data_IF_429531488989
#
_entry.id   IF_429531488989
#
_cell.length_a   1.000
_cell.length_b   1.000
_cell.length_c   1.000
_cell.angle_alpha   90.00
_cell.angle_beta   90.00
_cell.angle_gamma   90.00
#
_symmetry.space_group_name_H-M   'P 1'
#
loop_
_entity.id
_entity.type
_entity.pdbx_description
1 polymer ?
#
# COMPACT_ATOMS: atom_id res chain seq x y z
N UNK A 1 77.15 22.52 -12.45
CA UNK A 1 75.99 23.23 -13.52
C UNK A 1 75.49 22.14 -14.54
N UNK A 2 75.32 21.20 -14.20
CA UNK A 2 74.81 20.07 -15.43
C UNK A 2 73.26 19.10 -14.72
N UNK A 3 73.43 19.44 -13.40
CA UNK A 3 71.99 18.64 -12.77
C UNK A 3 70.93 19.33 -12.69
N UNK A 4 70.83 21.24 -12.79
CA UNK A 4 69.66 21.85 -11.99
C UNK A 4 69.31 22.51 -13.24
N UNK A 5 69.12 22.05 -14.82
CA UNK A 5 68.86 22.63 -15.76
C UNK A 5 67.32 21.03 -15.82
N UNK A 6 67.97 19.79 -15.57
CA UNK A 6 67.55 18.48 -15.65
C UNK A 6 66.32 18.68 -14.87
N UNK A 7 66.01 19.43 -13.64
CA UNK A 7 64.61 19.59 -12.44
C UNK A 7 63.68 20.42 -12.74
N UNK A 8 64.17 21.37 -13.93
CA UNK A 8 63.30 22.78 -14.30
C UNK A 8 62.03 22.00 -15.56
N UNK A 9 62.79 21.00 -15.90
CA UNK A 9 61.59 19.84 -17.60
C UNK A 9 61.11 19.13 -16.70
N UNK A 10 61.34 18.55 -15.82
CA UNK A 10 60.18 17.95 -14.93
C UNK A 10 58.80 18.61 -14.18
N UNK A 11 58.87 19.83 -13.53
CA UNK A 11 58.14 20.50 -13.42
C UNK A 11 57.07 20.87 -14.04
N UNK A 12 57.14 21.71 -15.85
CA UNK A 12 56.47 21.73 -16.15
C UNK A 12 55.52 20.57 -16.97
N UNK A 13 55.66 19.79 -16.85
CA UNK A 13 54.93 18.04 -17.48
C UNK A 13 53.92 17.65 -16.51
N UNK A 14 53.16 18.20 -15.64
CA UNK A 14 52.43 17.89 -14.01
C UNK A 14 51.14 18.59 -14.23
N UNK A 15 51.24 20.10 -15.37
CA UNK A 15 49.79 20.73 -15.49
C UNK A 15 49.18 20.46 -15.77
N UNK A 16 48.49 19.00 -15.76
CA UNK A 16 47.28 18.56 -17.01
C UNK A 16 47.03 17.61 -16.60
N UNK A 17 46.25 17.44 -15.19
CA UNK A 17 45.46 16.43 -14.39
C UNK A 17 44.22 17.70 -14.44
N UNK A 18 43.05 17.62 -15.53
CA UNK A 18 41.76 18.09 -15.62
C UNK A 18 41.15 17.13 -14.30
N UNK A 19 40.41 17.57 -13.40
CA UNK A 19 39.64 16.52 -12.81
C UNK A 19 38.48 16.69 -13.32
N UNK A 20 38.44 15.36 -13.88
CA UNK A 20 37.01 14.66 -14.66
C UNK A 20 36.02 14.35 -13.38
N UNK A 21 35.71 15.68 -12.94
CA UNK A 21 34.53 15.18 -11.91
C UNK A 21 33.71 14.34 -11.95
N UNK A 22 33.61 13.09 -11.64
CA UNK A 22 32.01 12.10 -12.19
C UNK A 22 31.01 12.66 -11.14
N UNK A 23 29.97 13.31 -12.21
CA UNK A 23 29.03 14.12 -11.94
C UNK A 23 28.41 12.77 -11.40
N UNK A 24 28.32 12.30 -10.17
CA UNK A 24 27.37 11.64 -9.86
C UNK A 24 25.94 11.84 -10.02
N UNK A 25 24.79 11.42 -10.53
CA UNK A 25 24.00 11.86 -10.88
C UNK A 25 23.35 12.26 -9.40
N UNK A 26 23.05 14.00 -9.24
CA UNK A 26 22.83 14.54 -8.18
C UNK A 26 21.36 13.28 -8.11
N UNK A 27 20.97 12.84 -7.22
CA UNK A 27 19.68 11.69 -6.80
C UNK A 27 18.62 12.88 -6.63
N UNK A 28 17.99 12.72 -7.74
CA UNK A 28 16.62 14.03 -7.41
C UNK A 28 16.22 13.42 -7.00
N UNK A 29 15.24 13.84 -6.00
CA UNK A 29 14.46 12.68 -5.26
C UNK A 29 12.98 13.17 -6.23
N UNK A 30 12.91 11.96 -6.45
CA UNK A 30 11.78 11.60 -7.40
C UNK A 30 10.68 12.25 -6.75
N UNK A 31 9.82 12.97 -7.50
CA UNK A 31 8.45 13.26 -6.47
C UNK A 31 7.00 12.67 -6.46
N UNK A 32 6.22 12.10 -5.69
CA UNK A 32 5.31 11.23 -5.39
C UNK A 32 4.19 11.92 -6.77
N UNK A 33 4.02 10.86 -7.77
CA UNK A 33 3.75 11.33 -9.29
C UNK A 33 1.70 10.69 -9.05
N UNK A 34 0.66 11.30 -8.98
CA UNK A 34 -0.73 11.08 -8.96
C UNK A 34 -1.29 9.69 -9.91
N UNK A 35 -1.43 8.67 -9.58
CA UNK A 35 -1.38 7.39 -11.07
C UNK A 35 -2.92 7.61 -11.01
N UNK A 36 -3.92 7.36 -9.75
CA UNK A 36 -5.48 7.54 -9.56
C UNK A 36 -6.16 8.12 -8.82
N UNK A 37 -7.56 8.75 -8.94
CA UNK A 37 -8.31 9.42 -8.10
C UNK A 37 -9.60 8.39 -8.67
N UNK A 38 -10.08 7.56 -7.01
CA UNK A 38 -11.44 6.82 -6.79
C UNK A 38 -12.33 7.37 -6.09
N UNK A 39 -13.43 7.38 -6.30
CA UNK A 39 -14.53 7.71 -5.07
C UNK A 39 -15.04 6.69 -4.37
N UNK A 40 -14.95 6.62 -2.92
CA UNK A 40 -15.78 6.09 -1.86
C UNK A 40 -16.81 6.00 -1.40
N UNK A 41 -17.75 4.61 -0.85
CA UNK A 41 -19.50 5.00 0.09
C UNK A 41 -18.53 5.15 1.60
N UNK A 42 -18.60 5.89 2.12
CA UNK A 42 -18.62 5.77 3.77
C UNK A 42 -19.93 5.32 4.69
N UNK A 43 -19.55 4.12 5.16
CA UNK A 43 -20.60 3.53 5.89
C UNK A 43 -20.40 4.59 7.97
N UNK A 44 -21.62 4.05 8.06
CA UNK A 44 -21.49 5.17 9.47
C UNK A 44 -20.77 5.05 10.43
N UNK A 45 -19.88 3.77 10.39
CA UNK A 45 -19.14 3.31 11.28
C UNK A 45 -17.46 3.39 10.74
N UNK A 46 -17.59 4.31 9.53
CA UNK A 46 -15.88 4.83 8.89
C UNK A 46 -15.83 3.86 8.07
N UNK A 47 -15.91 2.55 7.52
CA UNK A 47 -15.95 1.59 6.70
C UNK A 47 -15.83 2.01 5.16
N UNK A 48 -15.07 2.07 4.84
CA UNK A 48 -14.66 2.98 3.26
C UNK A 48 -14.79 1.50 1.94
N UNK A 49 -15.87 1.63 1.32
CA UNK A 49 -16.39 0.80 0.36
C UNK A 49 -15.66 2.05 -0.51
N UNK A 50 -14.98 0.85 -1.71
CA UNK A 50 -14.39 1.48 -3.12
C UNK A 50 -14.63 0.10 -4.33
N UNK A 51 -15.05 0.88 -5.59
CA UNK A 51 -15.42 -0.80 -6.68
C UNK A 51 -14.06 -0.86 -7.02
N UNK A 52 -14.03 -2.30 -7.69
CA UNK A 52 -12.43 -2.36 -8.24
C UNK A 52 -13.01 -3.28 -9.31
N UNK A 53 -12.07 -3.79 -10.59
CA UNK A 53 -12.23 -4.94 -11.08
C UNK A 53 -10.99 -6.14 -10.68
N UNK A 54 -11.17 -7.21 -10.83
CA UNK A 54 -9.96 -7.97 -10.80
C UNK A 54 -9.33 -8.59 -12.36
N UNK A 55 -8.25 -9.50 -12.65
CA UNK A 55 -7.92 -9.64 -13.77
C UNK A 55 -6.79 -11.04 -13.27
N UNK A 56 -7.59 -11.94 -14.19
CA UNK A 56 -6.40 -13.09 -14.00
C UNK A 56 -5.29 -13.52 -15.39
N UNK A 57 -4.06 -13.66 -15.60
CA UNK A 57 -3.96 -13.97 -16.88
C UNK A 57 -4.28 -15.19 -17.68
N UNK A 58 -4.22 -14.75 -18.86
CA UNK A 58 -5.39 -15.83 -19.91
C UNK A 58 -6.75 -15.68 -19.11
N UNK A 59 -7.12 -14.70 -18.81
CA UNK A 59 -8.70 -14.72 -18.47
C UNK A 59 -9.03 -13.10 -18.35
N UNK A 60 -10.00 -13.19 -19.25
CA UNK A 60 -10.22 -11.96 -19.83
C UNK A 60 -11.90 -11.17 -19.18
N UNK A 61 -12.42 -12.20 -18.92
CA UNK A 61 -13.88 -12.16 -18.62
C UNK A 61 -13.99 -11.51 -17.32
N UNK A 62 -12.83 -11.77 -16.31
CA UNK A 62 -13.40 -10.66 -14.83
C UNK A 62 -13.45 -9.90 -15.26
N UNK A 63 -12.48 -8.97 -16.24
CA UNK A 63 -12.35 -7.49 -15.85
C UNK A 63 -13.44 -6.97 -16.28
N UNK A 64 -14.80 -7.28 -16.57
CA UNK A 64 -16.17 -6.76 -16.65
C UNK A 64 -16.87 -6.36 -15.35
N UNK A 65 -17.05 -7.35 -14.72
CA UNK A 65 -17.24 -6.82 -13.05
C UNK A 65 -16.46 -5.85 -12.48
N UNK A 66 -17.71 -5.16 -11.91
CA UNK A 66 -17.05 -4.22 -10.78
C UNK A 66 -17.23 -4.71 -9.70
N UNK A 67 -16.61 -5.00 -8.77
CA UNK A 67 -16.43 -5.66 -7.34
C UNK A 67 -16.62 -4.35 -6.38
N UNK A 68 -16.84 -5.03 -5.35
CA UNK A 68 -17.21 -4.09 -3.63
C UNK A 68 -16.08 -4.70 -2.91
N UNK A 69 -15.25 -3.64 -2.75
CA UNK A 69 -14.31 -4.32 -1.72
C UNK A 69 -14.00 -2.82 -0.47
N UNK A 70 -14.10 -3.67 0.69
CA UNK A 70 -13.78 -2.62 1.40
C UNK A 70 -12.45 -2.52 1.97
N UNK A 71 -11.67 -0.64 1.84
CA UNK A 71 -10.30 -0.80 1.93
C UNK A 71 -10.64 -0.47 3.60
N UNK A 72 -9.11 -1.28 3.95
CA UNK A 72 -8.79 -1.34 5.39
C UNK A 72 -6.88 -1.94 5.96
N UNK A 73 -6.62 -0.82 6.68
CA UNK A 73 -5.31 -1.22 6.77
C UNK A 73 -5.05 -1.61 7.85
N UNK A 74 -5.83 -2.29 8.64
CA UNK A 74 -5.93 -3.38 9.67
C UNK A 74 -6.32 -4.87 8.70
N UNK A 75 -6.14 -4.73 7.73
CA UNK A 75 -5.89 -6.28 6.90
C UNK A 75 -4.36 -6.46 6.37
N UNK A 76 -4.20 -7.23 6.75
CA UNK A 76 -2.29 -7.88 6.57
C UNK A 76 -2.56 -8.18 5.03
N UNK A 77 -2.90 -8.08 4.23
CA UNK A 77 -3.59 -8.55 2.41
C UNK A 77 -4.58 -8.05 1.97
N UNK A 78 -4.06 -8.84 0.85
CA UNK A 78 -5.94 -8.90 0.27
C UNK A 78 -6.63 -9.88 -0.17
N UNK A 79 -8.07 -10.00 0.25
CA UNK A 79 -8.85 -11.12 0.03
C UNK A 79 -10.02 -11.21 -1.18
N UNK A 80 -10.86 -12.00 -1.09
CA UNK A 80 -11.90 -12.21 -1.99
C UNK A 80 -13.10 -12.97 -0.60
N UNK A 81 -13.90 -12.62 -1.05
CA UNK A 81 -15.40 -13.30 -0.31
C UNK A 81 -15.81 -14.75 -1.37
N UNK A 82 -15.83 -15.63 -0.32
CA UNK A 82 -15.99 -17.18 -0.99
C UNK A 82 -16.77 -17.52 -2.05
N UNK A 83 -18.19 -16.60 -1.84
CA UNK A 83 -19.73 -16.77 -2.46
C UNK A 83 -18.98 -15.93 -4.40
N UNK A 84 -18.06 -15.20 -3.86
CA UNK A 84 -17.90 -14.59 -5.43
C UNK A 84 -16.65 -15.16 -5.89
N UNK A 85 -15.46 -16.16 -5.14
CA UNK A 85 -14.10 -16.63 -6.01
C UNK A 85 -15.27 -18.17 -6.33
N UNK A 86 -16.51 -18.39 -5.82
CA UNK A 86 -17.23 -19.47 -6.49
C UNK A 86 -18.14 -18.83 -7.87
N UNK A 87 -18.52 -17.76 -7.69
CA UNK A 87 -19.09 -17.39 -8.70
C UNK A 87 -18.35 -17.04 -10.04
N UNK A 88 -17.15 -16.85 -9.95
CA UNK A 88 -16.32 -16.69 -10.89
C UNK A 88 -15.48 -17.72 -11.45
N UNK A 89 -15.52 -19.08 -10.87
CA UNK A 89 -14.91 -19.63 -10.56
C UNK A 89 -13.48 -20.53 -10.41
N UNK A 90 -13.10 -19.13 -9.85
CA UNK A 90 -11.02 -19.01 -9.62
C UNK A 90 -11.03 -20.71 -9.03
N UNK A 91 -9.60 -20.20 -9.36
CA UNK A 91 -9.27 -21.82 -8.72
C UNK A 91 -8.45 -21.45 -7.50
N UNK A 92 -9.40 -22.17 -6.46
CA UNK A 92 -8.88 -22.09 -5.28
C UNK A 92 -7.50 -23.06 -5.30
N UNK A 93 -6.90 -22.90 -3.81
CA UNK A 93 -5.37 -23.41 -3.79
C UNK A 93 -5.74 -23.46 -2.16
N UNK A 94 -5.39 -25.17 -1.49
CA UNK A 94 -5.02 -24.63 -0.11
C UNK A 94 -3.51 -24.10 0.35
N UNK A 95 -3.89 -23.95 1.49
CA UNK A 95 -2.93 -23.25 2.22
C UNK A 95 -2.59 -23.42 3.44
N UNK A 96 -1.22 -23.25 4.09
CA UNK A 96 -0.63 -23.32 5.73
C UNK A 96 -1.03 -22.12 6.10
N UNK A 97 -1.32 -20.89 5.49
CA UNK A 97 -1.08 -19.60 5.99
C UNK A 97 -2.39 -19.29 6.63
N UNK A 98 -1.84 -19.22 8.28
CA UNK A 98 -2.85 -19.19 9.58
C UNK A 98 -3.20 -17.63 9.21
N UNK A 99 -4.33 -16.95 8.73
CA UNK A 99 -5.02 -15.76 9.24
C UNK A 99 -5.15 -15.62 10.63
N UNK A 100 -5.51 -14.58 11.52
CA UNK A 100 -5.49 -13.90 12.13
C UNK A 100 -6.55 -13.41 12.22
N UNK A 101 -7.53 -12.84 13.37
CA UNK A 101 -8.83 -11.99 13.24
C UNK A 101 -9.50 -11.81 14.23
N UNK A 102 -10.27 -10.87 14.56
CA UNK A 102 -11.27 -10.93 15.72
C UNK A 102 -12.13 -12.53 16.44
N UNK A 103 -12.04 -13.23 14.91
CA UNK A 103 -12.97 -14.14 14.96
C UNK A 103 -12.02 -15.69 15.20
N UNK A 104 -10.45 -15.12 15.96
CA UNK A 104 -9.67 -16.21 15.83
C UNK A 104 -8.80 -16.56 15.11
N UNK A 105 -8.06 -17.54 14.69
CA UNK A 105 -7.09 -17.98 13.68
C UNK A 105 -7.27 -19.23 13.23
N UNK A 106 -7.49 -19.22 11.73
CA UNK A 106 -7.74 -20.08 10.78
C UNK A 106 -6.79 -19.96 9.39
N UNK A 107 -6.38 -21.31 8.54
CA UNK A 107 -6.10 -21.21 7.55
C UNK A 107 -6.87 -21.47 6.39
N UNK A 108 -6.61 -20.90 5.46
CA UNK A 108 -7.44 -20.14 4.28
C UNK A 108 -6.90 -20.43 2.93
N UNK A 109 -8.26 -20.92 1.85
CA UNK A 109 -7.41 -21.31 0.39
C UNK A 109 -7.14 -19.82 -0.41
N UNK A 110 -6.48 -20.21 -1.37
CA UNK A 110 -5.84 -18.64 -1.54
C UNK A 110 -6.25 -18.54 -3.49
N UNK A 111 -6.42 -17.90 -4.06
CA UNK A 111 -6.31 -17.56 -5.51
C UNK A 111 -5.24 -17.06 -5.74
N UNK A 112 -4.24 -16.96 -6.30
CA UNK A 112 -2.76 -17.22 -6.71
C UNK A 112 -2.66 -15.88 -8.37
N UNK A 113 -1.89 -14.86 -8.17
CA UNK A 113 -1.36 -14.54 -9.35
C UNK A 113 -2.75 -13.61 -10.22
N UNK A 114 -3.15 -13.10 -9.50
CA UNK A 114 -4.40 -11.71 -9.63
C UNK A 114 -3.90 -10.79 -9.63
N UNK A 115 -4.97 -10.53 -10.42
CA UNK A 115 -4.71 -8.39 -10.28
C UNK A 115 -5.59 -8.07 -9.96
N UNK A 116 -5.50 -7.14 -9.24
CA UNK A 116 -6.55 -5.51 -8.89
C UNK A 116 -5.99 -4.54 -9.77
N UNK A 117 -7.36 -4.43 -10.21
CA UNK A 117 -7.31 -2.90 -11.43
C UNK A 117 -8.41 -1.83 -11.13
N UNK A 118 -7.82 -0.62 -10.90
CA UNK A 118 -8.25 0.07 -10.58
C UNK A 118 -8.42 1.44 -11.77
N UNK A 119 -8.88 2.77 -11.90
CA UNK A 119 -9.04 3.29 -13.28
C UNK A 119 -7.37 3.56 -13.10
N UNK A 120 -7.34 3.41 -14.44
CA UNK A 120 -5.55 3.63 -14.91
C UNK A 120 -4.55 3.40 -13.69
N UNK A 121 -4.54 1.93 -13.41
CA UNK A 121 -3.76 1.39 -11.96
C UNK A 121 -4.07 -0.26 -12.38
N UNK A 122 -3.40 -0.83 -12.47
CA UNK A 122 -3.41 -2.57 -12.25
C UNK A 122 -2.19 -2.38 -11.25
N UNK A 123 -2.22 -3.71 -10.40
CA UNK A 123 -1.77 -4.03 -9.16
C UNK A 123 -1.56 -5.75 -9.86
N UNK A 124 -0.01 -6.31 -9.77
CA UNK A 124 -0.06 -7.45 -10.10
C UNK A 124 0.30 -8.49 -9.64
N UNK A 125 0.47 -9.17 -9.47
CA UNK A 125 1.05 -10.32 -8.63
C UNK A 125 0.75 -10.78 -7.17
N UNK A 126 -0.83 -10.48 -7.08
CA UNK A 126 -1.62 -10.34 -5.85
C UNK A 126 -1.70 -11.68 -5.43
N UNK A 127 -1.98 -12.29 -4.27
CA UNK A 127 -2.37 -13.52 -4.02
C UNK A 127 -3.34 -13.14 -2.62
N UNK A 128 -5.13 -13.61 -3.56
CA UNK A 128 -6.02 -13.36 -2.37
C UNK A 128 -6.33 -14.64 -1.45
N UNK A 129 -6.62 -14.29 -0.42
CA UNK A 129 -6.73 -15.43 0.40
C UNK A 129 -8.12 -15.01 0.09
N UNK A 130 -8.88 -16.61 0.39
CA UNK A 130 -10.64 -16.59 0.30
C UNK A 130 -11.12 -16.58 1.93
N UNK A 131 -12.08 -16.09 2.06
CA UNK A 131 -12.90 -15.68 3.42
C UNK A 131 -14.42 -15.65 2.96
N UNK A 132 -15.14 -16.11 4.24
CA UNK A 132 -16.73 -15.71 4.33
C UNK A 132 -17.27 -14.37 5.05
N UNK A 133 -17.57 -13.89 4.27
CA UNK A 133 -18.09 -11.70 3.97
C UNK A 133 -19.41 -12.04 4.45
N UNK A 134 -20.43 -13.42 4.19
CA UNK A 134 -21.49 -13.28 4.55
C UNK A 134 -22.16 -12.36 5.37
N UNK A 135 -21.94 -12.41 6.79
CA UNK A 135 -22.31 -11.64 8.15
C UNK A 135 -21.98 -10.26 8.07
N UNK A 136 -20.81 -9.85 6.88
CA UNK A 136 -20.25 -7.67 7.13
C UNK A 136 -21.16 -7.75 5.68
N UNK A 137 -21.57 -8.90 5.03
CA UNK A 137 -22.30 -8.43 3.80
C UNK A 137 -23.95 -7.95 4.20
N UNK A 138 -24.18 -8.78 5.36
CA UNK A 138 -25.84 -8.77 5.67
C UNK A 138 -25.42 -7.07 6.70
N UNK A 139 -24.81 -6.81 7.45
CA UNK A 139 -24.53 -6.01 8.02
C UNK A 139 -24.49 -4.94 7.30
N UNK A 140 -23.55 -4.92 6.09
CA UNK A 140 -23.63 -3.12 5.47
C UNK A 140 -24.86 -3.09 4.61
N UNK A 141 -25.55 -4.62 4.28
CA UNK A 141 -26.99 -4.62 3.35
C UNK A 141 -26.33 -4.56 2.07
N UNK A 142 -25.26 -5.17 1.22
CA UNK A 142 -24.55 -4.72 0.48
C UNK A 142 -23.71 -6.18 -0.08
N UNK A 143 -23.51 -6.71 -0.91
CA UNK A 143 -22.65 -7.51 -0.46
C UNK A 143 -21.55 -7.32 -0.92
N UNK A 144 -20.20 -8.13 0.10
CA UNK A 144 -18.74 -7.13 -0.10
C UNK A 144 -18.15 -8.50 -0.69
N UNK A 145 -17.82 -7.90 -2.14
CA UNK A 145 -16.86 -9.28 -2.66
C UNK A 145 -15.20 -9.24 -2.11
N UNK A 146 -14.66 -8.39 -1.08
CA UNK A 146 -12.99 -8.13 -0.81
C UNK A 146 -12.65 -7.49 -0.05
N UNK A 147 -11.41 -7.68 0.35
CA UNK A 147 -10.69 -6.47 1.09
C UNK A 147 -9.33 -5.93 0.76
N UNK A 148 -9.52 -4.62 0.62
CA UNK A 148 -7.95 -4.23 0.07
C UNK A 148 -7.28 -3.70 1.17
N UNK A 149 -6.14 -4.43 1.53
CA UNK A 149 -5.54 -4.32 2.70
C UNK A 149 -3.67 -4.10 2.49
N UNK A 150 -3.33 -4.61 3.33
CA UNK A 150 -1.60 -4.32 3.04
C UNK A 150 -0.87 -4.79 2.14
N UNK A 151 -1.50 -5.80 1.11
CA UNK A 151 -1.01 -6.02 0.08
C UNK A 151 -1.14 -4.30 -1.11
N UNK A 152 -1.96 -4.41 -1.29
CA UNK A 152 -1.67 -2.77 -1.93
C UNK A 152 -1.49 -1.54 -1.38
N UNK A 153 -1.76 -0.84 0.01
CA UNK A 153 -1.18 -0.48 0.68
C UNK A 153 0.14 0.20 1.51
N UNK A 154 0.59 -1.35 0.98
CA UNK A 154 2.00 -0.89 0.91
C UNK A 154 2.87 -0.47 -0.10
N UNK A 155 2.39 -0.38 -1.08
CA UNK A 155 2.97 -0.34 -2.80
C UNK A 155 2.52 0.93 -3.17
N UNK A 156 1.48 2.03 -2.43
CA UNK A 156 1.51 2.84 -2.99
C UNK A 156 1.42 4.28 -1.55
N UNK A 157 1.00 5.67 -1.91
CA UNK A 157 0.97 6.37 -0.89
C UNK A 157 -0.78 6.34 -0.96
N UNK A 158 -0.98 6.74 -0.03
CA UNK A 158 -2.73 6.50 -0.28
C UNK A 158 -3.08 7.93 0.44
N UNK A 159 -3.89 8.95 -0.27
CA UNK A 159 -4.68 9.70 0.56
C UNK A 159 -6.01 9.32 0.23
N UNK A 160 -6.64 9.30 1.77
CA UNK A 160 -7.96 9.88 1.97
C UNK A 160 -8.67 11.02 2.16
N UNK A 161 -9.65 11.73 1.41
CA UNK A 161 -10.37 12.55 1.60
C UNK A 161 -11.69 12.79 2.19
N UNK A 162 -12.02 12.72 3.52
CA UNK A 162 -13.81 11.96 4.10
C UNK A 162 -14.57 13.15 3.50
N UNK A 163 -14.56 13.97 3.55
CA UNK A 163 -15.47 15.21 2.97
C UNK A 163 -15.31 15.08 1.58
N UNK A 164 -14.73 15.15 0.90
CA UNK A 164 -15.11 14.70 -0.65
C UNK A 164 -14.85 13.52 -1.11
N UNK A 165 -15.10 12.23 -0.03
CA UNK A 165 -15.41 11.05 0.04
C UNK A 165 -14.18 10.63 -1.82
N UNK A 166 -13.06 11.00 -1.46
CA UNK A 166 -12.00 9.99 -2.35
C UNK A 166 -11.08 10.03 -1.69
N UNK A 167 -10.39 9.13 -3.01
CA UNK A 167 -8.83 8.44 -2.46
C UNK A 167 -8.33 9.32 -3.87
N UNK A 168 -6.91 9.66 -3.12
CA UNK A 168 -5.85 9.66 -4.67
C UNK A 168 -4.77 8.55 -4.16
N UNK A 169 -4.06 7.79 -5.05
CA UNK A 169 -3.16 6.98 -5.14
C UNK A 169 -2.05 7.49 -5.84
N UNK A 170 -0.94 7.45 -5.29
CA UNK A 170 0.19 7.91 -5.92
C UNK A 170 1.07 6.79 -6.04
N UNK A 171 2.23 6.68 -6.68
CA UNK A 171 3.91 6.79 -7.22
C UNK A 171 4.15 6.84 -5.98
N UNK A 172 5.01 5.62 -5.46
CA UNK A 172 6.25 5.97 -4.36
C UNK A 172 7.02 7.05 -4.66
N UNK A 173 7.56 8.14 -3.77
CA UNK A 173 8.22 9.32 -4.27
C UNK A 173 8.19 10.25 -3.33
N UNK A 174 8.81 11.72 -2.77
CA UNK A 174 8.65 12.49 -2.36
C UNK A 174 6.98 13.22 -2.32
N UNK A 175 6.60 13.66 -1.05
CA UNK A 175 5.52 13.54 -0.54
C UNK A 175 4.90 15.03 -0.12
N UNK A 176 4.58 16.07 -0.34
CA UNK A 176 4.00 16.73 0.32
C UNK A 176 3.29 16.90 1.07
N UNK A 177 3.18 16.38 2.25
CA UNK A 177 2.27 16.57 3.53
C UNK A 177 1.53 18.01 3.78
N UNK A 178 0.51 18.23 4.05
CA UNK A 178 -0.37 19.16 4.53
C UNK A 178 0.29 19.46 5.79
N UNK A 179 0.40 20.97 5.67
CA UNK A 179 1.43 21.92 7.14
C UNK A 179 0.67 21.45 8.43
N UNK A 180 -1.01 21.15 8.53
CA UNK A 180 -1.69 21.20 9.46
C UNK A 180 -2.08 19.95 9.74
N UNK A 181 -1.50 18.89 10.66
CA UNK A 181 -1.81 17.54 10.69
C UNK A 181 -0.81 16.71 11.82
N UNK A 182 -1.19 15.97 12.53
CA UNK A 182 -0.04 14.66 12.65
C UNK A 182 0.31 13.89 12.04
N UNK A 183 1.89 13.60 12.26
CA UNK A 183 2.10 12.50 11.12
C UNK A 183 2.53 11.97 11.93
N UNK A 184 1.97 10.63 12.28
CA UNK A 184 2.07 9.20 12.94
C UNK A 184 3.09 8.53 11.76
N UNK A 185 3.87 8.02 12.76
CA UNK A 185 5.23 6.64 12.50
C UNK A 185 4.69 5.52 12.99
N UNK A 186 3.92 4.97 12.63
CA UNK A 186 3.77 3.32 12.90
C UNK A 186 4.68 2.41 12.37
N UNK A 187 5.04 1.88 13.29
CA UNK A 187 6.06 0.25 12.70
C UNK A 187 5.22 -0.58 11.97
N UNK A 188 5.88 -0.78 10.87
CA UNK A 188 4.94 -1.93 9.86
C UNK A 188 5.73 -3.09 9.65
N UNK A 189 3.97 -4.06 10.34
CA UNK A 189 4.76 -5.54 10.24
C UNK A 189 3.20 -6.43 9.59
N UNK A 190 2.69 -6.12 8.41
CA UNK A 190 1.88 -6.23 7.81
C UNK A 190 0.47 -5.01 8.47
N UNK A 191 0.91 -4.40 9.33
CA UNK A 191 -0.59 -3.60 9.57
C UNK A 191 0.22 -2.97 9.82
N UNK A 192 -0.58 -1.57 9.67
CA UNK A 192 0.39 -0.09 10.93
C UNK A 192 0.31 -0.75 12.49
N UNK A 193 1.13 -0.44 13.56
CA UNK A 193 0.93 -0.51 14.76
C UNK A 193 1.92 1.11 15.23
N UNK A 194 0.97 1.62 16.24
CA UNK A 194 1.19 2.78 16.83
C UNK A 194 1.35 2.17 18.18
N UNK A 195 2.58 2.92 19.09
CA UNK A 195 3.09 2.62 20.37
C UNK A 195 2.90 3.83 21.23
N UNK A 196 1.88 3.74 21.92
CA UNK A 196 1.52 4.88 22.43
C UNK A 196 1.42 4.79 24.01
N UNK A 197 1.78 6.02 24.84
CA UNK A 197 2.00 6.12 26.46
C UNK A 197 0.23 5.92 27.13
N UNK A 198 -0.54 5.37 27.62
CA UNK A 198 -1.43 5.58 28.07
C UNK A 198 -0.82 6.34 29.98
N UNK A 199 -1.47 8.24 29.97
CA UNK A 199 -1.40 8.42 31.04
C UNK A 199 -2.15 8.00 32.10
N UNK A 200 -1.62 6.72 32.57
CA UNK A 200 -2.39 6.36 34.49
C UNK A 200 -1.40 6.71 35.11
N UNK A 201 -1.97 6.42 36.64
CA UNK A 201 -1.01 5.97 37.80
C UNK A 201 0.01 5.07 37.82
N UNK A 202 -0.15 4.33 36.58
CA UNK A 202 1.10 3.40 36.23
C UNK A 202 1.30 4.10 34.18
N UNK A 203 2.58 4.63 34.22
CA UNK A 203 2.75 4.69 32.58
C UNK A 203 3.05 3.40 32.20
N UNK A 204 2.24 3.02 31.14
CA UNK A 204 2.14 1.31 30.02
C UNK A 204 2.10 2.02 28.74
N UNK A 205 2.83 1.78 28.24
CA UNK A 205 2.79 1.82 26.55
C UNK A 205 2.13 0.52 26.33
N UNK A 206 1.25 0.99 25.58
CA UNK A 206 0.65 0.18 24.84
C UNK A 206 0.51 0.08 23.12
N UNK A 207 0.30 -1.09 22.60
CA UNK A 207 0.65 -1.13 21.27
C UNK A 207 -0.83 -1.02 20.60
N UNK A 208 -1.39 -0.41 19.30
CA UNK A 208 -2.40 0.30 18.67
C UNK A 208 -2.12 -0.17 17.68
N UNK A 209 -3.65 -0.84 16.72
CA UNK A 209 -3.50 -0.99 14.90
C UNK A 209 -4.13 0.10 14.59
N UNK A 210 -3.45 0.46 13.68
CA UNK A 210 -3.79 1.89 13.35
C UNK A 210 -5.19 1.67 11.91
N UNK A 211 -6.34 1.84 12.29
CA UNK A 211 -7.40 1.92 11.33
C UNK A 211 -7.86 3.26 10.39
N UNK A 212 -7.89 3.17 9.45
CA UNK A 212 -8.38 4.05 8.23
C UNK A 212 -10.33 4.39 8.71
N UNK A 213 -10.46 3.10 9.51
CA UNK A 213 -12.10 3.18 9.74
C UNK A 213 -12.34 4.42 10.75
N UNK A 214 -11.19 4.92 11.18
CA UNK A 214 -11.46 6.34 12.53
C UNK A 214 -11.60 7.57 11.62
N UNK A 215 -12.92 8.48 11.61
CA UNK A 215 -12.68 9.86 10.58
C UNK A 215 -11.68 10.57 10.81
N UNK A 216 -10.70 11.11 10.83
CA UNK A 216 -9.80 11.84 10.03
C UNK A 216 -9.23 11.53 9.29
N UNK A 217 -8.71 13.31 8.42
CA UNK A 217 -8.21 13.55 6.89
C UNK A 217 -6.85 12.21 7.06
N UNK A 218 -6.82 11.55 6.46
CA UNK A 218 -5.33 10.17 6.49
C UNK A 218 -4.23 10.41 4.97
N UNK A 219 -3.59 10.49 5.29
CA UNK A 219 -2.35 10.06 4.14
C UNK A 219 -1.32 8.48 4.71
N UNK A 220 -1.63 7.60 4.73
CA UNK A 220 -0.84 6.19 4.69
C UNK A 220 0.50 5.99 3.28
#
# INVERSE_FOLDING_TARGET
>A
MKYFLLFLLLFACISLHGEAGINLPVDTPVQARLITTLPFHQFVDGVLLVRACIARDGDTTLTKDTLNFILDTGSGGISLDSTTAAALHLPLSPSDVVIHGIGGSRTVPFVYNMSLLLPNLRVDHLSFHVNNYEMISALYGIHIDGIIGYSFLSQYIVRVDYDQQKIWVYAPGEFHYPEKGFLLKPLFAGIPIIHETLSNNRQQVKSFFFSIQEPASVCC
#
